data_IF_248304475495
#
_entry.id   IF_248304475495
#
_cell.length_a   1.000
_cell.length_b   1.000
_cell.length_c   1.000
_cell.angle_alpha   90.00
_cell.angle_beta   90.00
_cell.angle_gamma   90.00
#
_symmetry.space_group_name_H-M   'P 1'
#
loop_
_entity.id
_entity.type
_entity.pdbx_description
1 polymer ?
#
# COMPACT_ATOMS: atom_id res chain seq x y z
N UNK A 1 -11.57 28.60 24.91
CA UNK A 1 -12.04 27.14 24.64
C UNK A 1 -13.32 27.30 24.94
N UNK A 2 -14.35 27.55 24.06
CA UNK A 2 -15.85 27.79 24.40
C UNK A 2 -16.23 26.24 24.75
N UNK A 3 -17.17 26.19 25.76
CA UNK A 3 -17.83 25.49 26.00
C UNK A 3 -18.35 24.28 25.58
N UNK A 4 -18.27 24.40 24.21
CA UNK A 4 -18.81 23.04 23.07
C UNK A 4 -17.77 22.90 22.42
N UNK A 5 -16.26 23.33 22.75
CA UNK A 5 -15.24 22.89 21.83
C UNK A 5 -14.76 22.03 23.28
N UNK A 6 -14.92 22.02 24.65
CA UNK A 6 -15.00 21.28 25.84
C UNK A 6 -15.37 20.44 25.52
N UNK A 7 -16.83 20.66 25.50
CA UNK A 7 -17.88 19.33 24.99
C UNK A 7 -17.35 18.44 24.24
N UNK A 8 -17.29 18.91 22.94
CA UNK A 8 -16.57 17.89 21.92
C UNK A 8 -15.77 16.92 22.52
N UNK A 9 -14.54 17.55 22.93
CA UNK A 9 -13.05 17.03 22.82
C UNK A 9 -13.61 15.79 23.83
N UNK A 10 -14.70 16.44 25.39
CA UNK A 10 -15.17 15.24 26.06
C UNK A 10 -15.60 14.11 25.45
N UNK A 11 -16.24 14.26 24.42
CA UNK A 11 -16.93 13.27 23.95
C UNK A 11 -16.16 12.33 23.06
N UNK A 12 -15.20 13.13 22.18
CA UNK A 12 -14.47 12.16 21.70
C UNK A 12 -13.42 11.71 22.28
N UNK A 13 -13.10 11.97 23.72
CA UNK A 13 -12.32 11.24 24.35
C UNK A 13 -12.91 9.78 24.84
N UNK A 14 -13.99 10.33 24.74
CA UNK A 14 -14.93 9.01 25.46
C UNK A 14 -15.81 8.04 24.55
N UNK A 15 -15.45 8.53 23.23
CA UNK A 15 -15.97 7.24 22.06
C UNK A 15 -14.83 7.06 21.63
N UNK A 16 -13.92 7.58 21.29
CA UNK A 16 -12.89 7.08 21.07
C UNK A 16 -11.17 6.41 21.92
N UNK A 17 -11.93 4.76 22.16
CA UNK A 17 -11.12 3.88 23.19
C UNK A 17 -9.84 3.43 22.18
N UNK A 18 -9.47 3.83 20.88
CA UNK A 18 -8.53 3.13 20.27
C UNK A 18 -7.55 4.07 19.61
N UNK A 19 -7.85 5.64 20.71
CA UNK A 19 -6.82 6.81 20.28
C UNK A 19 -7.10 7.00 18.62
N UNK A 20 -7.94 6.46 17.81
CA UNK A 20 -7.76 7.05 16.22
C UNK A 20 -7.73 8.53 16.14
N UNK A 21 -8.21 9.66 17.58
CA UNK A 21 -7.79 10.80 16.56
C UNK A 21 -6.42 11.34 16.82
N UNK A 22 -5.38 10.52 17.55
CA UNK A 22 -4.20 10.80 17.85
C UNK A 22 -3.34 10.40 16.68
N UNK A 23 -4.13 8.92 16.36
CA UNK A 23 -3.35 8.50 14.75
C UNK A 23 -3.77 9.79 13.51
N UNK A 24 -4.91 10.54 13.96
CA UNK A 24 -5.00 11.02 12.50
C UNK A 24 -4.07 12.00 13.07
N UNK A 25 -4.04 12.74 13.83
CA UNK A 25 -2.99 14.25 14.25
C UNK A 25 -1.57 13.72 13.57
N UNK A 26 -1.40 12.46 14.05
CA UNK A 26 0.15 12.03 13.93
C UNK A 26 0.67 11.64 12.23
N UNK A 27 -0.52 11.43 11.59
CA UNK A 27 -0.23 10.99 9.99
C UNK A 27 0.34 11.64 9.38
N UNK A 28 0.53 13.19 9.34
CA UNK A 28 1.76 13.89 8.92
C UNK A 28 3.11 13.28 9.42
N UNK A 29 3.59 13.29 10.21
CA UNK A 29 4.45 12.36 10.95
C UNK A 29 4.71 11.26 10.36
N UNK A 30 3.94 10.15 10.43
CA UNK A 30 3.96 8.86 10.03
C UNK A 30 4.19 8.84 8.86
N UNK A 31 3.80 9.63 7.80
CA UNK A 31 4.39 9.87 6.35
C UNK A 31 5.95 10.30 6.27
N UNK A 32 6.19 10.92 6.76
CA UNK A 32 7.34 11.35 7.27
C UNK A 32 8.29 9.92 7.76
N UNK A 33 8.16 9.48 8.60
CA UNK A 33 8.47 8.33 9.16
C UNK A 33 9.20 7.47 8.08
N UNK A 34 7.82 7.09 7.48
CA UNK A 34 7.43 6.27 6.20
C UNK A 34 8.18 6.32 5.05
N UNK A 35 8.69 7.87 4.44
CA UNK A 35 9.85 7.99 4.04
C UNK A 35 10.76 7.87 4.27
N UNK A 36 11.47 8.23 5.17
CA UNK A 36 13.18 8.33 5.89
C UNK A 36 13.46 6.21 6.52
N UNK A 37 12.33 5.73 6.55
CA UNK A 37 12.72 4.03 6.17
C UNK A 37 12.82 3.84 4.96
N UNK A 38 12.19 3.96 4.02
CA UNK A 38 12.46 3.53 2.71
C UNK A 38 13.56 4.31 1.65
N UNK A 39 14.64 3.68 2.15
CA UNK A 39 15.54 4.56 1.51
C UNK A 39 17.22 3.26 0.94
N UNK A 40 17.53 3.17 -0.23
CA UNK A 40 18.56 2.50 -0.59
C UNK A 40 19.43 1.92 0.38
N UNK A 41 19.99 1.97 1.29
CA UNK A 41 21.17 1.74 2.37
C UNK A 41 19.92 0.78 3.57
N UNK A 42 18.60 1.17 3.29
CA UNK A 42 18.22 0.06 3.96
C UNK A 42 17.21 -0.78 3.27
N UNK A 43 17.07 -0.91 2.28
CA UNK A 43 16.75 -1.93 1.22
C UNK A 43 17.86 -1.98 -0.14
N UNK A 44 18.37 -2.98 0.28
CA UNK A 44 19.65 -2.65 -1.28
C UNK A 44 18.92 -3.71 -2.55
N UNK A 45 18.31 -4.44 -1.89
CA UNK A 45 17.36 -5.29 -3.05
C UNK A 45 16.70 -3.82 -3.78
N UNK A 46 16.51 -3.17 -3.57
CA UNK A 46 15.32 -2.51 -4.94
C UNK A 46 16.87 -1.88 -6.27
N UNK A 47 17.95 -1.93 -5.86
CA UNK A 47 19.45 -1.84 -6.90
C UNK A 47 19.07 -3.08 -7.89
N UNK A 48 18.58 -4.11 -7.55
CA UNK A 48 18.66 -5.63 -8.59
C UNK A 48 17.57 -5.68 -9.12
N UNK A 49 16.21 -4.79 -8.69
CA UNK A 49 14.93 -4.47 -9.55
C UNK A 49 15.30 -4.52 -11.09
N UNK A 50 14.68 -4.81 -11.86
CA UNK A 50 14.77 -4.44 -13.33
C UNK A 50 13.62 -3.12 -13.29
N UNK A 51 14.31 -2.46 -14.26
CA UNK A 51 13.53 -0.86 -14.32
C UNK A 51 12.64 -0.83 -15.60
N UNK A 52 12.58 -1.97 -16.48
CA UNK A 52 12.03 -1.52 -17.49
C UNK A 52 10.06 -1.80 -17.48
N UNK A 53 9.55 -1.63 -16.31
CA UNK A 53 8.17 -2.02 -16.36
C UNK A 53 7.23 -0.80 -17.19
N UNK A 54 6.08 -1.22 -17.72
CA UNK A 54 5.24 -0.51 -18.83
C UNK A 54 4.63 0.19 -18.01
N UNK A 55 4.06 -0.31 -16.92
CA UNK A 55 3.37 0.21 -15.46
C UNK A 55 3.30 -0.13 -14.08
N UNK A 56 3.01 0.21 -13.51
CA UNK A 56 2.72 -0.39 -12.12
C UNK A 56 1.26 -0.31 -11.71
N UNK A 57 0.95 -1.90 -11.03
CA UNK A 57 -0.69 -2.54 -10.46
C UNK A 57 -0.70 -2.47 -9.21
N UNK A 58 -1.14 -0.87 -8.14
CA UNK A 58 -1.25 -1.64 -6.60
C UNK A 58 -2.29 -2.54 -6.95
N UNK A 59 -2.24 -3.45 -6.03
CA UNK A 59 -3.00 -4.64 -5.33
C UNK A 59 -3.26 -4.25 -4.18
N UNK A 60 -4.66 -3.90 -3.46
CA UNK A 60 -4.84 -3.82 -2.07
C UNK A 60 -6.08 -3.55 -1.81
N UNK A 61 -7.06 -3.31 -0.49
CA UNK A 61 -8.16 -3.29 -0.04
C UNK A 61 -8.72 -1.99 1.11
N UNK A 62 -9.51 -1.33 0.73
CA UNK A 62 -9.45 -0.12 2.07
C UNK A 62 -8.77 0.71 2.31
N UNK A 63 -7.98 0.82 2.94
CA UNK A 63 -6.72 1.84 3.89
C UNK A 63 -5.36 1.32 3.08
N UNK A 64 -5.16 -0.36 2.94
CA UNK A 64 -4.02 -0.51 2.07
C UNK A 64 -4.31 -0.35 0.50
N UNK A 65 -5.26 0.47 -0.02
CA UNK A 65 -5.61 0.90 -1.32
C UNK A 65 -5.09 1.89 -1.61
N UNK A 66 -5.15 2.93 -0.26
CA UNK A 66 -5.05 4.30 -0.55
C UNK A 66 -3.74 5.15 -0.85
N UNK A 67 -2.43 4.14 -0.52
CA UNK A 67 -1.35 4.62 -1.07
C UNK A 67 -1.10 4.26 -2.58
N UNK A 68 -1.63 3.09 -3.27
CA UNK A 68 -1.97 3.19 -4.44
C UNK A 68 -2.47 4.38 -5.73
N UNK A 69 -3.70 4.66 -4.61
CA UNK A 69 -4.77 5.87 -5.22
C UNK A 69 -3.43 7.34 -5.03
N UNK A 70 -2.72 7.28 -4.55
CA UNK A 70 -1.89 8.39 -4.09
C UNK A 70 -0.57 8.38 -5.29
N UNK A 71 -0.10 7.16 -5.38
CA UNK A 71 0.80 7.01 -6.55
C UNK A 71 0.45 7.13 -7.66
N UNK A 72 -0.67 6.76 -7.62
CA UNK A 72 -1.36 7.18 -9.06
C UNK A 72 -1.36 8.67 -9.68
N UNK A 73 -1.94 9.38 -9.07
CA UNK A 73 -2.48 10.79 -8.70
C UNK A 73 -0.62 11.47 -9.31
N UNK A 74 0.33 10.64 -8.37
CA UNK A 74 1.19 11.61 -8.54
C UNK A 74 2.11 11.44 -9.74
N UNK A 75 1.87 10.33 -9.84
CA UNK A 75 2.82 10.02 -11.50
C UNK A 75 2.18 10.39 -12.59
N UNK A 76 0.44 10.35 -12.46
CA UNK A 76 -0.15 11.10 -13.70
C UNK A 76 0.33 12.67 -13.96
N UNK A 77 0.70 13.04 -13.06
CA UNK A 77 1.63 14.82 -12.55
C UNK A 77 2.64 14.76 -13.25
N UNK A 78 3.44 13.56 -13.01
CA UNK A 78 5.08 13.75 -13.49
C UNK A 78 5.20 13.49 -14.63
N UNK A 79 3.85 12.84 -15.51
CA UNK A 79 4.52 11.88 -16.37
C UNK A 79 5.20 10.92 -16.72
N UNK A 80 5.29 9.91 -15.54
CA UNK A 80 5.69 9.16 -15.12
C UNK A 80 5.17 7.73 -15.60
N UNK A 81 5.24 6.40 -15.60
CA UNK A 81 4.50 5.31 -15.81
C UNK A 81 3.42 4.99 -15.57
N UNK A 82 2.15 4.91 -15.98
CA UNK A 82 0.53 4.48 -15.56
C UNK A 82 1.07 3.70 -14.20
N UNK A 83 0.15 4.20 -13.21
CA UNK A 83 -0.06 3.94 -11.75
C UNK A 83 -1.87 3.43 -12.05
N UNK A 84 -1.99 2.08 -11.44
CA UNK A 84 -3.33 1.69 -11.21
C UNK A 84 -3.55 1.22 -9.83
N UNK A 85 -4.68 1.64 -9.77
CA UNK A 85 -4.95 0.79 -7.83
C UNK A 85 -5.74 -0.63 -8.81
N UNK A 86 -6.15 -1.44 -8.08
CA UNK A 86 -7.25 -2.53 -7.95
C UNK A 86 -7.44 -3.06 -7.04
N UNK A 87 -8.85 -3.43 -6.74
CA UNK A 87 -9.27 -3.66 -5.82
C UNK A 87 -10.14 -5.15 -6.04
N UNK A 88 -9.64 -6.33 -5.90
CA UNK A 88 -10.29 -7.54 -6.21
C UNK A 88 -10.06 -8.67 -6.49
N UNK A 89 -10.11 -9.94 -6.46
CA UNK A 89 -9.36 -10.71 -6.54
C UNK A 89 -8.83 -11.14 -8.53
N UNK A 90 -9.53 -11.31 -9.29
CA UNK A 90 -9.20 -11.30 -10.58
C UNK A 90 -8.41 -9.85 -10.92
N UNK A 91 -6.85 -10.16 -11.56
CA UNK A 91 -6.24 -9.42 -12.68
C UNK A 91 -7.13 -8.54 -13.70
N UNK A 92 -7.09 -7.44 -13.96
CA UNK A 92 -7.62 -7.26 -15.01
C UNK A 92 -7.35 -7.61 -16.56
N UNK A 93 -8.40 -7.44 -17.23
CA UNK A 93 -7.91 -8.24 -18.32
C UNK A 93 -7.21 -7.51 -19.24
N UNK A 94 -6.34 -6.21 -19.17
CA UNK A 94 -5.50 -5.53 -19.69
C UNK A 94 -4.23 -5.48 -19.31
N UNK A 95 -3.93 -6.05 -18.01
CA UNK A 95 -2.71 -6.58 -17.31
C UNK A 95 -1.73 -7.51 -18.13
N UNK A 96 -0.42 -7.46 -18.17
CA UNK A 96 0.64 -8.42 -18.51
C UNK A 96 1.84 -7.92 -17.59
N UNK A 97 2.40 -9.00 -17.73
CA UNK A 97 3.73 -9.46 -16.53
C UNK A 97 4.97 -8.32 -16.38
N UNK A 98 4.61 -7.63 -17.79
CA UNK A 98 5.59 -6.13 -17.63
C UNK A 98 5.15 -5.01 -16.45
N UNK A 99 4.03 -5.24 -16.31
CA UNK A 99 3.79 -4.17 -14.94
C UNK A 99 4.39 -5.13 -13.76
N UNK A 100 4.84 -4.19 -13.37
CA UNK A 100 5.34 -4.07 -11.53
C UNK A 100 4.27 -4.18 -10.58
N UNK A 101 3.87 -5.48 -9.88
CA UNK A 101 3.44 -5.35 -9.10
C UNK A 101 3.75 -4.98 -7.59
N UNK A 102 2.51 -3.78 -7.04
CA UNK A 102 2.85 -3.57 -5.63
C UNK A 102 1.38 -3.86 -4.50
N UNK A 103 1.50 -5.33 -4.18
CA UNK A 103 0.81 -5.89 -2.92
C UNK A 103 1.01 -5.10 -1.84
N UNK A 104 -0.32 -4.71 -1.69
CA UNK A 104 0.24 -3.78 0.12
C UNK A 104 -1.29 -4.62 1.12
N UNK A 105 -1.15 -5.16 2.03
CA UNK A 105 -1.98 -5.63 3.45
C UNK A 105 -1.69 -5.67 4.56
N UNK A 106 -1.99 -4.85 5.43
CA UNK A 106 -1.47 -4.90 6.42
C UNK A 106 -1.28 -6.38 6.87
N UNK A 107 -2.45 -6.72 7.20
CA UNK A 107 -2.32 -8.48 8.29
C UNK A 107 -1.58 -9.42 6.80
N UNK A 108 -1.60 -9.08 5.84
CA UNK A 108 -0.88 -10.04 4.51
C UNK A 108 -1.89 -11.33 4.23
N UNK A 109 -3.27 -11.06 4.87
CA UNK A 109 -4.31 -12.11 4.71
C UNK A 109 -5.63 -11.55 3.54
N UNK A 110 -5.53 -10.64 3.62
CA UNK A 110 -6.83 -10.04 2.26
C UNK A 110 -7.03 -11.12 1.35
N UNK A 111 -7.99 -11.61 1.45
CA UNK A 111 -8.58 -12.55 0.34
C UNK A 111 -7.93 -11.93 -1.25
N UNK A 112 -8.83 -10.54 -1.60
CA UNK A 112 -8.79 -10.05 -3.09
C UNK A 112 -7.00 -9.95 -3.42
N UNK A 113 -6.78 -9.35 -1.90
CA UNK A 113 -5.44 -9.21 -2.17
C UNK A 113 -3.98 -10.79 -2.66
N UNK A 114 -4.18 -11.07 -1.78
CA UNK A 114 -3.58 -12.54 -1.89
C UNK A 114 -3.41 -13.44 -2.98
N UNK A 115 -5.10 -13.38 -3.72
CA UNK A 115 -5.61 -14.38 -4.93
C UNK A 115 -4.70 -13.32 -5.90
N UNK A 116 -4.77 -12.50 -6.53
CA UNK A 116 -4.64 -11.62 -7.29
C UNK A 116 -3.30 -11.79 -6.81
N UNK A 117 -2.55 -11.62 -6.24
CA UNK A 117 -0.72 -11.21 -6.10
C UNK A 117 -0.67 -12.89 -6.15
N UNK A 118 -1.30 -13.73 -6.05
CA UNK A 118 -0.35 -15.31 -6.62
C UNK A 118 -0.84 -15.83 -8.21
N UNK A 119 -1.93 -15.28 -8.45
CA UNK A 119 -2.39 -15.18 -10.10
C UNK A 119 -0.99 -14.14 -10.53
N UNK A 120 -0.67 -13.18 -10.58
CA UNK A 120 0.40 -12.30 -11.04
C UNK A 120 1.62 -13.00 -10.81
N UNK A 121 1.71 -13.54 -9.46
CA UNK A 121 3.17 -14.30 -9.71
C UNK A 121 3.46 -15.92 -10.20
N UNK A 122 2.49 -16.64 -10.91
CA UNK A 122 2.01 -17.60 -11.58
C UNK A 122 2.43 -17.16 -13.34
N UNK A 123 2.12 -15.87 -12.82
CA UNK A 123 2.20 -15.35 -14.82
C UNK A 123 3.93 -14.81 -14.62
N UNK A 124 4.23 -14.43 -14.16
CA UNK A 124 5.99 -14.06 -13.55
C UNK A 124 6.18 -12.79 -13.64
N UNK A 125 5.15 -12.40 -13.17
CA UNK A 125 5.18 -10.88 -12.33
C UNK A 125 6.77 -10.59 -11.62
N UNK A 126 7.15 -8.95 -11.70
CA UNK A 126 7.45 -8.47 -10.32
C UNK A 126 6.98 -7.97 -9.69
N UNK A 127 7.03 -8.47 -8.25
CA UNK A 127 6.18 -8.23 -7.06
C UNK A 127 6.99 -7.52 -5.83
N UNK A 128 6.26 -6.30 -5.53
CA UNK A 128 6.70 -6.32 -4.37
C UNK A 128 5.99 -6.23 -3.16
N UNK A 129 5.83 -6.48 -2.11
CA UNK A 129 5.15 -6.34 -1.41
C UNK A 129 5.24 -5.90 0.34
N UNK A 130 4.52 -5.12 0.63
CA UNK A 130 4.11 -4.35 2.13
C UNK A 130 3.00 -5.00 2.50
N UNK A 131 3.13 -5.77 3.61
CA UNK A 131 2.91 -6.29 4.73
C UNK A 131 3.80 -6.42 5.87
N UNK A 132 2.83 -6.73 7.37
CA UNK A 132 2.94 -6.89 8.25
C UNK A 132 3.40 -8.53 8.90
N UNK A 133 3.14 -9.11 8.10
CA UNK A 133 3.12 -10.69 7.98
C UNK A 133 2.28 -11.19 6.97
N UNK A 134 1.97 -12.85 7.64
CA UNK A 134 0.88 -13.17 7.15
C UNK A 134 1.09 -13.80 5.36
N UNK A 135 -0.48 -14.27 4.90
CA UNK A 135 0.48 -14.99 3.64
C UNK A 135 1.00 -14.34 2.71
N UNK A 136 0.77 -13.12 2.39
CA UNK A 136 1.60 -12.57 1.42
C UNK A 136 2.90 -12.85 1.60
N UNK A 137 3.37 -12.13 2.74
CA UNK A 137 4.63 -12.46 3.38
C UNK A 137 5.12 -14.17 3.25
N UNK A 138 4.74 -15.11 3.12
CA UNK A 138 4.74 -16.08 3.27
C UNK A 138 5.41 -16.80 1.26
N UNK A 139 4.38 -16.11 0.67
CA UNK A 139 4.79 -15.67 -0.98
C UNK A 139 5.88 -15.29 -1.33
N UNK A 140 6.48 -14.57 -0.42
CA UNK A 140 7.88 -13.67 -0.95
C UNK A 140 9.21 -14.67 -0.60
N UNK A 141 8.99 -15.14 0.33
CA UNK A 141 10.14 -16.45 0.66
C UNK A 141 9.87 -17.54 0.25
N UNK A 142 9.45 -17.82 -0.90
CA UNK A 142 9.11 -18.64 -1.85
C UNK A 142 9.70 -18.65 -3.16
N UNK A 143 10.36 -17.24 -3.61
CA UNK A 143 10.37 -16.80 -4.45
C UNK A 143 12.06 -16.52 -4.33
#
# INVERSE_FOLDING_TARGET
MSDMEEGIIRLATALDKQDMIKFTRSFVQDIRVGRESVNRELLPWLDEIDTGWTGVLCLGMGGSAAGGDFLSVLCDESGAVPVRCHRGYDLPNWWTPDWLIIATSYSGNTEETVEACATAMEQGATIIVISSGGELSGMCELS
#
